data_IF_507215619841
#
_entry.id   IF_507215619841
#
_cell.length_a   1.000
_cell.length_b   1.000
_cell.length_c   1.000
_cell.angle_alpha   90.00
_cell.angle_beta   90.00
_cell.angle_gamma   90.00
#
_symmetry.space_group_name_H-M   'P 1'
#
loop_
_entity.id
_entity.type
_entity.pdbx_description
1 polymer ?
#
# COMPACT_ATOMS: atom_id res chain seq x y z
N UNK A 1 -8.49 23.70 -3.07
CA UNK A 1 -8.90 22.18 -2.43
C UNK A 1 -7.36 22.38 -2.08
N UNK A 2 -6.90 22.37 -1.31
CA UNK A 2 -5.68 22.13 -0.55
C UNK A 2 -4.99 20.44 -0.99
N UNK A 3 -3.91 19.93 -1.12
CA UNK A 3 -3.39 18.39 -1.75
C UNK A 3 -2.53 18.07 -0.65
N UNK A 4 -3.88 17.59 0.28
CA UNK A 4 -3.17 17.22 1.92
C UNK A 4 -2.32 15.63 1.71
N UNK A 5 -2.23 14.81 0.99
CA UNK A 5 -1.74 14.02 0.57
C UNK A 5 -1.37 13.75 -0.78
N UNK A 6 0.13 13.98 -1.19
CA UNK A 6 0.39 13.95 -2.91
C UNK A 6 1.16 13.12 -2.78
N UNK A 7 0.65 12.09 -3.16
CA UNK A 7 1.97 10.61 -3.91
C UNK A 7 2.24 11.01 -5.31
N UNK A 8 3.60 11.13 -5.31
CA UNK A 8 4.19 11.35 -6.74
C UNK A 8 4.74 10.18 -7.42
N UNK A 9 4.70 9.65 -8.33
CA UNK A 9 5.39 8.37 -9.08
C UNK A 9 6.67 9.05 -10.11
N UNK A 10 7.88 8.89 -9.76
CA UNK A 10 9.11 9.25 -10.72
C UNK A 10 9.67 7.96 -10.68
N UNK A 11 9.68 7.68 -12.04
CA UNK A 11 10.50 6.31 -11.97
C UNK A 11 9.80 5.10 -11.23
N UNK A 12 11.07 4.59 -10.44
CA UNK A 12 11.43 3.55 -8.86
C UNK A 12 10.94 4.32 -7.77
N UNK A 13 10.74 5.32 -7.48
CA UNK A 13 10.54 6.18 -6.61
C UNK A 13 9.52 6.61 -6.28
N UNK A 14 8.96 6.16 -5.21
CA UNK A 14 7.33 6.98 -4.34
C UNK A 14 7.53 7.87 -3.42
N UNK A 15 7.18 8.83 -3.81
CA UNK A 15 7.15 9.93 -2.50
C UNK A 15 5.89 10.57 -1.97
N UNK A 16 6.07 10.69 -0.68
CA UNK A 16 4.59 10.56 0.13
C UNK A 16 5.17 11.96 0.80
N UNK A 17 4.04 12.73 0.25
CA UNK A 17 3.93 14.05 1.44
C UNK A 17 2.94 14.18 2.00
N UNK A 18 3.23 14.30 3.28
CA UNK A 18 2.23 14.44 4.51
C UNK A 18 2.35 15.99 4.91
N UNK A 19 1.18 16.26 4.95
CA UNK A 19 0.88 17.91 5.94
C UNK A 19 0.76 17.51 7.72
N UNK A 20 0.82 18.72 8.18
CA UNK A 20 0.20 18.52 9.86
C UNK A 20 -0.97 18.41 9.54
N UNK A 21 -2.02 18.57 9.05
CA UNK A 21 -3.50 18.83 8.98
C UNK A 21 -4.25 17.30 8.46
N UNK A 22 -3.72 16.66 8.27
CA UNK A 22 -3.83 15.53 7.67
C UNK A 22 -4.85 14.83 8.68
N UNK A 23 -6.20 14.04 8.48
CA UNK A 23 -6.71 13.67 9.33
C UNK A 23 -6.41 11.66 9.18
N UNK A 24 -6.56 10.90 9.69
CA UNK A 24 -6.47 9.36 10.25
C UNK A 24 -6.67 8.94 8.81
N UNK A 25 -7.85 9.51 8.17
CA UNK A 25 -8.69 8.51 6.97
C UNK A 25 -7.59 8.83 5.93
N UNK A 26 -7.34 10.19 5.41
CA UNK A 26 -6.79 10.77 4.74
C UNK A 26 -5.34 9.42 4.67
N UNK A 27 -4.55 9.74 5.63
CA UNK A 27 -3.16 8.98 5.95
C UNK A 27 -3.18 7.77 5.79
N UNK A 28 -4.56 7.19 5.73
CA UNK A 28 -4.73 5.52 5.50
C UNK A 28 -4.73 5.45 4.30
N UNK A 29 -6.10 6.08 3.15
CA UNK A 29 -5.75 6.14 1.76
C UNK A 29 -4.40 6.40 1.29
N UNK A 30 -3.26 7.01 1.92
CA UNK A 30 -2.09 7.47 1.19
C UNK A 30 -1.20 6.48 1.40
N UNK A 31 -1.43 5.43 2.64
CA UNK A 31 -0.77 4.26 3.09
C UNK A 31 -1.04 3.29 2.18
N UNK A 32 -2.29 3.43 1.59
CA UNK A 32 -3.01 1.87 0.71
C UNK A 32 -2.58 2.74 -0.49
N UNK A 33 -2.52 3.54 -1.05
CA UNK A 33 -1.82 4.22 -2.18
C UNK A 33 -0.74 3.39 -2.37
N UNK A 34 0.49 4.07 -1.64
CA UNK A 34 1.57 3.35 -1.65
C UNK A 34 1.98 1.94 -1.55
N UNK A 35 1.26 1.43 -0.65
CA UNK A 35 0.83 -0.63 -1.01
C UNK A 35 0.92 -0.77 -2.54
N UNK A 36 -0.44 -0.41 -2.70
CA UNK A 36 -1.01 -0.68 -4.30
C UNK A 36 -0.09 -0.56 -5.53
N UNK A 37 0.75 0.57 -5.30
CA UNK A 37 2.33 0.83 -5.96
C UNK A 37 3.31 -0.08 -5.84
N UNK A 38 3.76 -0.18 -4.54
CA UNK A 38 4.92 -1.25 -4.35
C UNK A 38 4.51 -2.75 -4.73
N UNK A 39 3.06 -2.91 -4.48
CA UNK A 39 2.60 -4.52 -4.92
C UNK A 39 2.81 -4.70 -6.73
N UNK A 40 2.24 -3.55 -7.88
CA UNK A 40 2.61 -3.20 -8.81
C UNK A 40 3.74 -3.57 -9.17
N UNK A 41 4.63 -2.61 -8.73
CA UNK A 41 6.00 -2.70 -8.96
C UNK A 41 6.74 -4.14 -8.56
N UNK A 42 6.35 -5.21 -7.35
CA UNK A 42 6.91 -5.89 -7.43
C UNK A 42 6.05 -6.83 -8.59
N UNK A 43 5.33 -7.07 -8.93
CA UNK A 43 4.43 -7.55 -10.16
C UNK A 43 5.49 -7.51 -11.18
N UNK A 44 5.92 -6.62 -11.33
CA UNK A 44 6.60 -6.16 -13.18
C UNK A 44 7.99 -6.92 -12.53
N UNK A 45 8.61 -6.49 -11.25
CA UNK A 45 10.24 -6.67 -11.51
C UNK A 45 10.25 -8.32 -11.50
N UNK A 46 8.93 -9.00 -10.93
CA UNK A 46 8.82 -10.84 -11.26
C UNK A 46 8.15 -11.44 -12.75
N UNK A 47 8.43 -10.05 -13.04
CA UNK A 47 7.87 -10.60 -14.87
C UNK A 47 6.46 -11.42 -14.86
N UNK A 48 6.01 -10.97 -13.62
CA UNK A 48 4.09 -11.39 -13.55
C UNK A 48 3.24 -10.53 -14.48
N UNK A 49 2.52 -11.31 -14.75
CA UNK A 49 0.94 -10.07 -15.37
C UNK A 49 -0.04 -9.86 -14.58
N UNK A 50 0.17 -8.51 -14.51
CA UNK A 50 -0.84 -7.66 -14.03
C UNK A 50 -2.27 -8.46 -13.91
N UNK A 51 -2.61 -9.06 -13.04
CA UNK A 51 -4.18 -9.78 -12.93
C UNK A 51 -4.33 -9.85 -11.17
N UNK A 52 -5.67 -9.81 -11.13
CA UNK A 52 -6.50 -9.97 -9.80
C UNK A 52 -5.67 -11.11 -8.93
N UNK A 53 -5.30 -12.57 -9.76
CA UNK A 53 -4.49 -13.48 -9.11
C UNK A 53 -3.42 -13.04 -8.63
N UNK A 54 -1.94 -12.19 -9.31
CA UNK A 54 -1.09 -12.32 -9.26
C UNK A 54 -1.24 -11.01 -7.99
N UNK A 55 -1.86 -10.12 -8.18
CA UNK A 55 -2.22 -8.88 -7.54
C UNK A 55 -2.61 -9.20 -5.88
N UNK A 56 -3.41 -10.36 -5.70
CA UNK A 56 -4.03 -10.45 -4.35
C UNK A 56 -3.07 -11.80 -3.66
N UNK A 57 -2.07 -12.23 -4.77
CA UNK A 57 -0.83 -12.97 -3.68
C UNK A 57 0.35 -12.46 -3.46
N UNK A 58 0.80 -11.52 -4.22
CA UNK A 58 1.77 -10.56 -3.84
C UNK A 58 1.16 -9.84 -2.72
N UNK A 59 -0.42 -9.15 -2.56
CA UNK A 59 -0.59 -8.36 -1.67
C UNK A 59 -0.71 -8.69 -0.10
N UNK A 60 -0.97 -10.41 -0.34
CA UNK A 60 -1.34 -11.41 0.51
C UNK A 60 0.33 -11.52 1.50
N UNK A 61 1.21 -11.77 0.31
CA UNK A 61 2.61 -12.22 0.83
C UNK A 61 3.21 -10.42 1.82
N UNK A 62 3.05 -9.37 0.98
CA UNK A 62 2.71 -8.02 2.13
C UNK A 62 2.50 -7.81 3.15
N UNK A 63 0.82 -8.30 3.51
CA UNK A 63 0.41 -8.08 4.84
C UNK A 63 1.20 -9.07 5.59
N UNK A 64 1.43 -10.64 4.84
CA UNK A 64 1.82 -11.37 6.10
C UNK A 64 3.64 -10.74 6.56
N UNK A 65 4.09 -10.03 5.34
CA UNK A 65 5.59 -9.38 5.90
C UNK A 65 5.73 -8.49 7.07
N UNK A 66 4.46 -7.47 6.92
CA UNK A 66 3.65 -6.54 7.75
C UNK A 66 3.68 -6.81 9.08
N UNK A 67 2.74 -8.24 8.96
CA UNK A 67 2.47 -8.86 10.49
C UNK A 67 3.62 -9.25 11.32
N UNK A 68 4.90 -10.06 10.48
CA UNK A 68 6.11 -10.48 10.77
C UNK A 68 6.76 -9.70 12.03
N UNK A 69 6.83 -8.25 10.77
CA UNK A 69 7.72 -7.23 11.00
C UNK A 69 7.10 -6.44 12.61
N UNK A 70 6.35 -6.40 12.25
CA UNK A 70 5.21 -5.28 13.42
C UNK A 70 4.94 -5.69 14.52
N UNK A 71 4.81 -7.49 14.52
CA UNK A 71 4.21 -8.34 15.77
C UNK A 71 2.60 -8.19 15.94
N UNK A 72 1.89 -6.91 15.15
CA UNK A 72 0.57 -6.37 14.82
C UNK A 72 0.07 -7.81 14.46
N UNK A 73 -0.99 -8.65 15.06
CA UNK A 73 -2.35 -9.20 14.45
C UNK A 73 -3.27 -8.60 14.60
N UNK A 74 -3.25 -7.71 13.42
CA UNK A 74 -4.93 -7.27 13.00
C UNK A 74 -5.59 -8.30 12.51
N UNK A 75 -6.30 -8.73 12.97
CA UNK A 75 -7.20 -9.93 12.67
C UNK A 75 -8.25 -8.91 11.69
N UNK A 76 -8.31 -9.39 10.95
CA UNK A 76 -9.48 -8.21 9.93
C UNK A 76 -10.64 -9.25 10.08
N UNK A 77 -11.41 -9.42 11.36
CA UNK A 77 -12.75 -10.03 11.62
C UNK A 77 -13.89 -8.95 10.86
N UNK A 78 -13.87 -9.64 9.61
CA UNK A 78 -15.49 -8.93 8.89
C UNK A 78 -16.23 -8.79 9.72
N UNK A 79 -16.52 -7.90 10.48
CA UNK A 79 -17.87 -8.19 11.27
C UNK A 79 -19.64 -8.87 10.60
N UNK A 80 -20.10 -9.67 10.76
CA UNK A 80 -20.77 -10.51 10.51
C UNK A 80 -21.92 -9.15 10.49
#
# INVERSE_FOLDING_TARGET
MKTILNVTKDNDTISVHVDRDVTTEELEYGLINVMYHLIIRDIKARGMRLSKNNFNQVNNRYGEAIKSHTGVMWDLIHKK
#
